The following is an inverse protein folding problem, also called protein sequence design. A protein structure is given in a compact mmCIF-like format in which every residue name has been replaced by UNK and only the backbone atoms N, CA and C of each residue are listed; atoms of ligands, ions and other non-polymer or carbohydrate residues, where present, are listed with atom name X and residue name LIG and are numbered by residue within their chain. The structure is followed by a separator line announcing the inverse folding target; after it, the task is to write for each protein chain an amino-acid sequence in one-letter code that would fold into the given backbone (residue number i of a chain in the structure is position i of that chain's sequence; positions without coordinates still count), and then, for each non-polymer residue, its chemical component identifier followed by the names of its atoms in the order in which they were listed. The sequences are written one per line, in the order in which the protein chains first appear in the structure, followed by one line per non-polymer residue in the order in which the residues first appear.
data_IF_509957330232
#
_entry.id   IF_509957330232
#
_cell.length_a   1.000
_cell.length_b   1.000
_cell.length_c   1.000
_cell.angle_alpha   90.00
_cell.angle_beta   90.00
_cell.angle_gamma   90.00
#
_symmetry.space_group_name_H-M   'P 1'
#
loop_
_entity.id
_entity.type
_entity.pdbx_description
1 polymer ?
#
# COMPACT_ATOMS: atom_id res chain seq x y z
N UNK A 1 29.41 -1.22 19.11
CA UNK A 1 29.80 -1.22 17.27
C UNK A 1 29.71 -2.52 16.80
N UNK A 2 27.97 -2.52 16.10
CA UNK A 2 27.43 -3.07 15.37
C UNK A 2 29.15 -3.42 14.10
N UNK A 3 29.05 -4.70 13.93
CA UNK A 3 30.27 -5.62 12.97
C UNK A 3 29.58 -6.35 11.92
N UNK A 4 29.49 -6.44 10.81
CA UNK A 4 28.99 -7.03 9.94
C UNK A 4 30.15 -8.25 9.50
N UNK A 5 29.47 -9.53 9.12
CA UNK A 5 30.07 -10.60 8.85
C UNK A 5 30.99 -10.30 7.04
N UNK A 6 32.09 -10.21 7.11
CA UNK A 6 32.85 -10.29 5.62
C UNK A 6 31.99 -11.40 5.04
N UNK A 7 31.64 -10.58 3.96
CA UNK A 7 31.24 -11.05 2.58
C UNK A 7 32.21 -11.56 1.37
N UNK A 8 32.06 -12.61 0.59
CA UNK A 8 33.59 -12.70 -0.25
C UNK A 8 32.39 -13.40 -1.36
N UNK A 9 32.04 -12.46 -2.45
CA UNK A 9 31.44 -13.05 -4.20
C UNK A 9 32.11 -13.28 -4.66
N UNK A 10 31.98 -14.88 -5.08
CA UNK A 10 32.70 -16.09 -6.27
C UNK A 10 31.49 -15.50 -7.49
N UNK A 11 31.71 -15.88 -8.32
CA UNK A 11 31.06 -15.88 -9.47
C UNK A 11 29.59 -17.09 -8.96
N UNK A 12 29.81 -17.85 -8.16
CA UNK A 12 28.74 -18.47 -8.60
C UNK A 12 28.41 -18.88 -6.52
N UNK A 13 29.03 -18.56 -5.56
CA UNK A 13 29.13 -18.71 -4.44
C UNK A 13 29.62 -17.70 -3.53
N UNK A 14 28.06 -17.50 -2.74
CA UNK A 14 28.62 -16.20 -1.79
C UNK A 14 29.25 -16.78 -0.07
N UNK A 15 30.12 -16.41 0.08
CA UNK A 15 31.01 -16.86 1.43
C UNK A 15 30.71 -15.63 2.65
N UNK A 16 30.08 -16.45 3.59
CA UNK A 16 30.20 -14.94 4.69
C UNK A 16 30.87 -15.26 6.21
N UNK A 17 31.59 -14.77 6.29
CA UNK A 17 32.65 -14.88 7.56
C UNK A 17 32.31 -14.50 8.60
N UNK A 18 31.64 -14.82 9.90
CA UNK A 18 31.32 -13.78 10.72
C UNK A 18 32.40 -13.18 11.56
N UNK A 19 32.49 -11.98 12.03
CA UNK A 19 33.12 -11.00 12.63
C UNK A 19 33.66 -11.57 13.72
N UNK A 20 33.56 -12.95 14.69
CA UNK A 20 34.02 -13.45 15.78
C UNK A 20 33.62 -15.00 15.85
N UNK A 21 34.21 -16.19 16.31
CA UNK A 21 34.24 -17.39 16.24
C UNK A 21 32.73 -17.32 16.72
N UNK A 22 32.22 -18.14 16.79
CA UNK A 22 30.61 -18.83 16.63
C UNK A 22 31.03 -20.38 17.27
N UNK A 23 30.54 -20.28 19.11
CA UNK A 23 30.43 -21.68 19.47
C UNK A 23 29.33 -22.24 18.72
N UNK A 24 28.85 -23.57 17.88
CA UNK A 24 28.29 -24.45 18.01
C UNK A 24 28.16 -25.57 18.63
N UNK A 25 27.05 -25.77 19.95
CA UNK A 25 27.07 -26.38 20.48
C UNK A 25 26.93 -28.46 19.77
N UNK A 26 27.47 -29.55 20.12
CA UNK A 26 27.34 -30.62 19.86
C UNK A 26 26.10 -31.12 20.25
N UNK A 27 25.14 -30.98 18.78
CA UNK A 27 23.75 -32.14 19.34
C UNK A 27 23.38 -31.55 17.66
N UNK A 28 21.97 -32.20 17.88
CA UNK A 28 21.09 -31.91 16.28
C UNK A 28 20.04 -30.91 16.68
N UNK A 29 20.34 -30.05 17.32
CA UNK A 29 19.69 -28.72 17.52
C UNK A 29 19.84 -27.94 16.26
N UNK A 30 19.15 -27.08 15.56
CA UNK A 30 19.40 -26.21 14.65
C UNK A 30 20.29 -25.03 15.47
N UNK A 31 21.22 -24.51 15.14
CA UNK A 31 21.77 -22.89 15.38
C UNK A 31 21.49 -22.03 14.74
N UNK A 32 21.16 -21.05 14.98
CA UNK A 32 20.96 -19.34 14.47
C UNK A 32 22.13 -18.56 14.76
N UNK A 33 23.01 -18.03 13.90
CA UNK A 33 23.68 -17.12 14.76
C UNK A 33 23.41 -15.63 13.64
N UNK A 34 23.82 -14.53 14.07
CA UNK A 34 23.87 -13.27 13.78
C UNK A 34 25.22 -13.15 12.57
N UNK A 35 25.19 -13.31 11.29
CA UNK A 35 25.80 -12.74 10.62
C UNK A 35 25.82 -11.07 10.56
N UNK A 36 25.17 -10.77 10.26
CA UNK A 36 25.43 -9.26 9.99
C UNK A 36 23.87 -8.92 10.97
N UNK A 37 24.43 -7.26 10.92
CA UNK A 37 23.66 -6.31 11.15
C UNK A 37 23.72 -4.85 10.58
N UNK A 38 22.44 -4.41 9.67
CA UNK A 38 22.49 -3.12 8.49
C UNK A 38 21.55 -2.31 8.93
N UNK A 39 22.28 -0.91 8.77
CA UNK A 39 21.26 -0.24 9.35
C UNK A 39 21.22 1.02 7.85
N UNK A 40 20.19 0.48 7.46
CA UNK A 40 19.05 0.73 6.64
C UNK A 40 18.46 2.37 6.56
N UNK A 41 18.36 3.24 5.98
CA UNK A 41 17.12 4.12 6.45
C UNK A 41 16.22 3.77 5.51
N UNK A 42 15.01 3.77 6.25
CA UNK A 42 13.67 3.45 6.16
C UNK A 42 12.35 4.67 5.43
N UNK A 43 12.09 5.30 4.24
CA UNK A 43 11.15 6.11 4.87
C UNK A 43 9.30 5.66 4.95
N UNK A 44 9.16 6.00 5.97
CA UNK A 44 7.82 5.55 6.40
C UNK A 44 6.97 6.61 5.92
N UNK A 45 5.55 5.84 5.35
CA UNK A 45 4.41 6.30 4.89
C UNK A 45 3.08 5.41 5.31
N UNK A 46 1.89 5.81 4.47
CA UNK A 46 0.60 5.44 4.96
C UNK A 46 -0.04 4.54 3.52
N UNK A 47 -0.75 3.84 3.13
CA UNK A 47 -1.40 3.35 2.17
C UNK A 47 -2.67 3.18 2.63
N UNK A 48 -3.82 3.35 2.09
CA UNK A 48 -4.76 2.79 2.24
C UNK A 48 -6.25 2.82 1.22
N UNK A 49 -6.52 2.15 0.93
CA UNK A 49 -7.88 1.61 -0.24
C UNK A 49 -9.16 1.54 0.42
N UNK A 50 -10.10 2.80 0.61
CA UNK A 50 -11.24 2.42 1.76
C UNK A 50 -12.33 1.75 1.01
N UNK A 51 -11.99 1.45 -0.01
CA UNK A 51 -13.11 0.74 -0.75
C UNK A 51 -13.19 -0.43 -0.41
N UNK A 52 -12.42 -0.69 -0.28
CA UNK A 52 -11.98 -2.35 0.65
C UNK A 52 -11.59 -2.56 1.67
N UNK A 53 -11.29 -1.41 2.52
CA UNK A 53 -10.83 -1.50 4.04
C UNK A 53 -10.89 -0.03 4.23
N UNK A 54 -11.35 0.45 5.53
CA UNK A 54 -11.26 2.16 6.16
C UNK A 54 -9.97 1.67 6.48
N UNK A 55 -8.93 1.06 6.78
CA UNK A 55 -7.84 0.77 7.63
C UNK A 55 -6.61 2.10 6.45
N UNK A 56 -5.87 2.06 7.59
CA UNK A 56 -4.41 2.52 7.10
C UNK A 56 -3.47 2.12 7.01
N UNK A 57 -2.67 1.19 6.40
CA UNK A 57 -0.99 0.43 6.80
C UNK A 57 -0.35 1.52 6.49
N UNK A 58 0.47 1.14 7.80
CA UNK A 58 1.85 1.96 7.79
C UNK A 58 2.54 1.20 6.87
N UNK A 59 4.03 1.61 5.45
CA UNK A 59 4.78 1.09 4.89
C UNK A 59 5.88 1.54 5.43
N UNK A 60 6.93 0.91 5.12
CA UNK A 60 8.29 1.21 5.05
C UNK A 60 8.77 1.52 4.09
N UNK A 61 9.52 2.08 2.66
CA UNK A 61 10.18 1.88 1.99
C UNK A 61 11.94 2.12 2.39
N UNK A 62 12.25 0.97 1.72
CA UNK A 62 13.90 1.32 2.07
C UNK A 62 14.91 0.83 0.86
N UNK A 63 16.01 1.64 0.51
CA UNK A 63 16.66 1.47 -0.18
C UNK A 63 18.37 0.44 -0.16
N UNK A 64 18.42 -0.66 -0.21
CA UNK A 64 19.75 -1.41 0.20
C UNK A 64 20.73 -0.74 -0.27
N UNK A 65 21.15 0.04 0.41
CA UNK A 65 22.60 0.63 0.29
C UNK A 65 23.62 0.05 1.04
N UNK A 66 24.00 -1.03 0.89
CA UNK A 66 24.79 -1.76 1.53
C UNK A 66 25.36 -2.65 0.19
N UNK A 67 26.62 -3.00 0.50
CA UNK A 67 27.45 -3.70 -1.01
C UNK A 67 27.08 -5.01 -1.20
N UNK A 68 26.13 -5.34 -0.36
CA UNK A 68 25.61 -6.95 -0.60
C UNK A 68 24.54 -6.94 -0.78
N UNK A 69 24.00 -8.20 -1.70
CA UNK A 69 23.06 -8.47 -2.10
C UNK A 69 22.64 -9.42 -1.10
N UNK A 70 21.29 -9.19 -0.55
CA UNK A 70 20.25 -9.85 1.11
C UNK A 70 19.55 -10.77 -0.34
N UNK A 71 19.85 -12.38 0.71
CA UNK A 71 19.18 -13.53 -0.11
C UNK A 71 18.01 -13.46 0.23
N UNK A 72 17.30 -14.24 -0.43
CA UNK A 72 15.76 -14.57 -0.15
C UNK A 72 15.92 -15.25 1.17
N UNK A 73 14.73 -14.77 1.88
CA UNK A 73 14.80 -15.45 3.23
C UNK A 73 13.36 -14.82 3.98
N UNK A 74 13.08 -16.01 5.46
CA UNK A 74 11.86 -15.37 5.70
C UNK A 74 12.55 -13.91 6.34
N UNK A 75 11.67 -13.28 7.19
CA UNK A 75 11.79 -12.32 7.90
C UNK A 75 10.92 -11.73 8.85
N UNK A 76 11.22 -11.46 9.79
CA UNK A 76 10.21 -11.21 11.16
C UNK A 76 10.67 -9.54 11.46
N UNK A 77 9.44 -8.68 11.42
CA UNK A 77 9.12 -7.50 11.19
C UNK A 77 8.85 -6.90 12.61
N UNK A 78 9.51 -5.61 12.53
CA UNK A 78 9.71 -5.53 14.20
C UNK A 78 9.37 -3.65 13.43
N UNK A 79 8.43 -3.10 14.09
CA UNK A 79 8.06 -1.72 14.55
C UNK A 79 8.60 -0.87 16.19
N UNK A 80 9.63 -0.21 15.64
CA UNK A 80 10.42 -0.40 17.07
C UNK A 80 10.50 -1.16 18.24
N UNK A 81 9.89 -1.61 19.46
CA UNK A 81 9.72 -2.99 19.88
C UNK A 81 8.79 -4.10 19.53
N UNK A 82 8.14 -3.57 18.88
CA UNK A 82 6.63 -4.20 18.58
C UNK A 82 6.88 -5.30 17.41
N UNK A 83 6.05 -6.40 17.11
CA UNK A 83 5.99 -7.61 16.60
C UNK A 83 4.83 -7.62 15.92
N UNK A 84 5.39 -6.89 14.43
CA UNK A 84 4.27 -6.88 13.69
C UNK A 84 4.15 -7.44 12.25
N UNK A 85 4.89 -8.93 12.00
CA UNK A 85 4.38 -9.72 11.68
C UNK A 85 5.92 -10.61 10.44
N UNK A 86 5.56 -11.33 10.03
CA UNK A 86 6.36 -12.04 9.34
C UNK A 86 6.14 -11.57 7.36
N UNK A 87 7.48 -11.92 7.12
CA UNK A 87 7.23 -11.63 5.43
C UNK A 87 7.99 -12.62 5.27
N UNK A 88 8.33 -12.81 3.27
CA UNK A 88 9.53 -13.26 2.80
C UNK A 88 10.01 -11.94 1.89
N UNK A 89 11.27 -11.75 2.63
CA UNK A 89 12.28 -10.92 1.55
C UNK A 89 12.63 -11.85 0.31
N UNK A 90 12.37 -11.39 -0.84
CA UNK A 90 13.18 -11.85 -2.18
C UNK A 90 14.56 -11.52 -2.26
N UNK A 91 15.08 -11.52 -3.51
CA UNK A 91 16.54 -11.52 -3.64
C UNK A 91 16.78 -9.55 -3.57
N UNK A 92 17.08 -8.76 -3.00
CA UNK A 92 17.61 -7.60 -2.55
C UNK A 92 19.16 -6.84 -2.89
N UNK A 93 19.01 -6.74 -3.77
CA UNK A 93 20.60 -6.18 -4.50
C UNK A 93 20.76 -4.66 -3.92
N UNK A 94 22.31 -4.32 -4.51
CA UNK A 94 22.70 -2.95 -4.06
C UNK A 94 21.77 -1.90 -4.87
N UNK A 95 21.30 -1.00 -4.22
CA UNK A 95 20.73 0.38 -4.97
C UNK A 95 19.40 0.13 -5.38
N UNK A 96 18.69 -1.28 -5.29
CA UNK A 96 17.20 -1.91 -5.05
C UNK A 96 15.86 -1.21 -3.91
N UNK A 97 15.21 -0.86 -4.08
CA UNK A 97 14.33 -0.53 -3.49
C UNK A 97 13.33 -1.45 -2.97
N UNK A 98 12.53 -1.65 -1.66
CA UNK A 98 12.03 -2.40 -1.37
C UNK A 98 11.42 -1.84 -0.34
N UNK A 99 9.54 -2.40 -0.31
CA UNK A 99 8.60 -1.75 0.45
C UNK A 99 7.85 -3.14 1.05
N UNK A 100 7.93 -2.31 2.88
CA UNK A 100 7.80 -3.57 3.94
C UNK A 100 6.34 -3.17 4.30
N UNK A 101 5.52 -3.62 4.30
CA UNK A 101 4.33 -3.23 5.49
C UNK A 101 4.69 -3.84 6.57
N UNK A 102 4.49 -2.62 7.95
CA UNK A 102 4.43 -2.69 8.97
C UNK A 102 2.92 -3.05 9.84
N UNK A 103 1.77 -3.13 8.61
CA UNK A 103 0.40 -3.22 9.42
C UNK A 103 -0.60 -2.11 9.88
N UNK A 104 -1.50 -2.26 10.00
CA UNK A 104 -2.49 -1.15 10.53
C UNK A 104 -2.01 -0.39 11.81
N UNK A 105 -1.90 0.61 11.82
CA UNK A 105 -2.15 1.80 12.23
C UNK A 105 -3.11 2.80 12.80
N UNK A 106 -3.67 2.65 13.87
CA UNK A 106 -4.92 3.35 13.95
C UNK A 106 -5.08 4.92 14.37
N UNK A 107 -4.18 5.19 14.19
CA UNK A 107 -3.60 6.60 15.01
C UNK A 107 -4.20 7.28 13.15
N UNK A 108 -4.23 6.77 12.04
CA UNK A 108 -4.52 7.39 11.01
C UNK A 108 -5.89 6.96 11.01
N UNK A 109 -7.24 7.75 10.88
CA UNK A 109 -8.34 7.28 10.88
C UNK A 109 -8.76 7.39 9.54
N UNK A 110 -9.30 6.52 9.01
CA UNK A 110 -9.45 6.74 7.40
C UNK A 110 -11.44 6.45 7.33
N UNK A 111 -12.17 7.49 6.89
CA UNK A 111 -13.75 6.77 6.54
C UNK A 111 -14.27 7.38 5.12
N UNK A 112 -15.21 6.67 4.76
CA UNK A 112 -15.36 6.72 3.54
C UNK A 112 -16.87 6.51 3.48
N UNK A 113 -17.55 7.56 3.04
CA UNK A 113 -18.86 7.89 3.20
C UNK A 113 -19.60 8.00 1.88
N UNK A 114 -20.81 7.24 1.28
CA UNK A 114 -21.69 7.83 0.27
C UNK A 114 -22.26 9.12 0.37
N UNK A 115 -21.76 10.45 -0.11
CA UNK A 115 -22.16 11.50 0.16
C UNK A 115 -23.36 11.84 -1.32
N UNK A 116 -23.43 11.06 -1.78
CA UNK A 116 -24.53 10.86 -3.06
C UNK A 116 -24.90 10.08 -3.87
N UNK A 117 -25.73 9.72 -3.79
CA UNK A 117 -26.60 8.64 -4.76
C UNK A 117 -27.80 8.90 -4.94
N UNK A 118 -27.81 8.65 -6.39
CA UNK A 118 -29.27 9.21 -7.38
C UNK A 118 -29.15 7.99 -8.24
N UNK A 119 -30.43 7.08 -8.13
CA UNK A 119 -31.22 6.12 -9.02
C UNK A 119 -32.23 7.32 -9.96
N UNK A 120 -32.07 6.99 -11.07
CA UNK A 120 -32.92 7.25 -11.96
C UNK A 120 -33.66 6.25 -12.71
N UNK A 121 -35.21 6.57 -12.90
CA UNK A 121 -36.09 5.56 -13.56
C UNK A 121 -35.48 6.14 -14.99
N UNK A 122 -35.77 4.81 -16.00
CA UNK A 122 -35.91 4.85 -17.33
C UNK A 122 -36.52 6.56 -18.05
N UNK A 123 -35.35 7.33 -18.84
CA UNK A 123 -35.68 8.46 -19.05
C UNK A 123 -37.13 7.80 -20.27
N UNK A 124 -37.38 9.19 -20.99
CA UNK A 124 -38.43 8.82 -22.46
C UNK A 124 -37.22 7.85 -23.34
N UNK A 125 -35.85 7.86 -23.04
CA UNK A 125 -35.06 6.95 -24.56
C UNK A 125 -34.80 5.69 -24.22
N UNK A 126 -35.45 5.65 -22.59
CA UNK A 126 -34.90 4.32 -21.91
C UNK A 126 -33.84 3.72 -21.05
N UNK A 127 -33.13 4.79 -21.19
CA UNK A 127 -31.81 4.97 -20.60
C UNK A 127 -31.73 5.23 -18.98
N UNK A 128 -31.09 4.07 -18.69
CA UNK A 128 -31.28 4.48 -16.57
C UNK A 128 -29.88 5.16 -16.20
N UNK A 129 -29.93 5.90 -15.60
CA UNK A 129 -28.65 6.96 -15.02
C UNK A 129 -28.86 5.99 -13.24
N UNK A 130 -27.20 6.01 -12.86
CA UNK A 130 -26.55 5.75 -11.74
C UNK A 130 -25.75 6.54 -11.17
N UNK A 131 -25.76 7.39 -10.59
CA UNK A 131 -25.04 7.86 -9.90
C UNK A 131 -24.53 7.77 -8.39
N UNK A 132 -22.78 7.83 -8.46
CA UNK A 132 -22.83 7.75 -6.58
C UNK A 132 -21.43 8.57 -6.27
N UNK A 133 -21.34 9.08 -5.93
CA UNK A 133 -20.35 10.47 -5.22
C UNK A 133 -19.89 9.64 -3.85
N UNK A 134 -18.00 9.26 -3.45
CA UNK A 134 -17.98 9.07 -2.21
C UNK A 134 -16.88 10.55 -1.82
N UNK A 135 -17.29 10.38 -0.62
CA UNK A 135 -16.00 11.79 0.45
C UNK A 135 -15.55 10.77 1.43
N UNK A 136 -13.97 10.65 0.97
CA UNK A 136 -12.99 10.01 1.99
C UNK A 136 -12.21 10.83 2.63
N UNK A 137 -12.62 10.84 4.20
CA UNK A 137 -11.64 11.65 5.11
C UNK A 137 -10.80 10.90 5.72
N UNK A 138 -9.50 11.26 5.74
CA UNK A 138 -8.55 10.98 6.61
C UNK A 138 -8.04 11.77 7.48
N UNK A 139 -7.67 11.50 8.66
CA UNK A 139 -7.29 12.68 9.68
C UNK A 139 -6.11 11.73 10.34
N UNK A 140 -5.02 12.22 10.53
CA UNK A 140 -3.89 11.82 11.63
C UNK A 140 -3.87 12.45 13.16
N UNK A 141 -4.52 11.33 13.40
CA UNK A 141 -4.11 11.32 15.07
C UNK A 141 -2.26 11.24 16.06
N UNK A 142 -1.97 11.16 14.81
CA UNK A 142 -0.28 10.50 15.24
C UNK A 142 0.22 12.15 15.51
N UNK A 143 1.47 12.19 16.43
CA UNK A 143 2.46 13.12 16.58
C UNK A 143 2.97 13.48 15.68
N UNK A 144 3.13 12.74 14.91
CA UNK A 144 4.26 13.10 13.54
C UNK A 144 3.70 13.70 12.07
N UNK A 145 4.41 13.71 11.10
CA UNK A 145 3.62 14.18 9.93
C UNK A 145 3.77 12.96 9.26
N UNK A 146 2.23 12.88 8.24
CA UNK A 146 2.19 11.12 8.11
C UNK A 146 1.60 11.66 6.29
N UNK A 147 2.57 11.14 5.34
CA UNK A 147 2.07 11.10 3.90
C UNK A 147 1.17 9.83 3.73
N UNK A 148 0.09 10.18 2.95
CA UNK A 148 -0.74 9.20 3.23
C UNK A 148 -1.08 8.71 1.64
N UNK A 149 -1.07 7.57 1.22
CA UNK A 149 -1.41 7.28 -0.08
C UNK A 149 -2.59 6.74 -0.14
N UNK A 150 -3.31 7.67 -0.96
CA UNK A 150 -4.89 6.84 -1.18
C UNK A 150 -5.61 6.44 -2.10
N UNK A 151 -6.16 5.54 -2.21
CA UNK A 151 -6.51 4.64 -3.91
C UNK A 151 -7.77 4.36 -3.27
N UNK A 152 -8.22 4.58 -4.76
CA UNK A 152 -9.86 4.46 -5.30
C UNK A 152 -10.15 4.48 -7.04
N UNK A 153 -11.91 3.60 -6.64
CA UNK A 153 -11.85 3.33 -7.95
C UNK A 153 -13.26 3.68 -8.49
N UNK A 154 -12.93 4.57 -9.53
CA UNK A 154 -14.31 4.43 -10.85
C UNK A 154 -14.46 3.35 -11.40
N UNK A 155 -15.94 2.45 -11.46
CA UNK A 155 -16.07 1.87 -12.52
C UNK A 155 -15.64 1.79 -14.10
N UNK A 156 -15.10 0.87 -14.69
CA UNK A 156 -15.21 0.84 -16.19
C UNK A 156 -15.72 0.11 -16.91
N UNK A 157 -16.23 0.52 -17.99
CA UNK A 157 -17.15 -0.26 -18.73
C UNK A 157 -16.60 -1.40 -19.67
N UNK A 158 -17.07 -2.19 -19.64
CA UNK A 158 -16.62 -3.73 -20.70
C UNK A 158 -17.77 -3.63 -21.62
N UNK A 159 -18.69 -3.05 -21.68
CA UNK A 159 -19.98 -3.53 -22.98
C UNK A 159 -20.53 -1.75 -22.76
N UNK A 160 -20.58 -1.43 -24.37
CA UNK A 160 -20.39 -0.59 -25.25
C UNK A 160 -22.53 -0.07 -24.78
N UNK A 161 -23.19 -1.07 -24.29
CA UNK A 161 -24.26 -0.76 -23.82
C UNK A 161 -24.57 0.30 -22.38
N UNK A 162 -23.14 0.71 -21.87
CA UNK A 162 -22.81 0.86 -20.61
C UNK A 162 -21.59 1.65 -20.73
N UNK A 163 -22.07 3.24 -20.60
CA UNK A 163 -20.92 4.26 -20.30
C UNK A 163 -20.78 4.84 -18.83
N UNK A 164 -19.52 5.17 -18.89
CA UNK A 164 -18.96 5.44 -17.53
C UNK A 164 -19.07 7.00 -17.83
N UNK A 165 -19.56 7.96 -17.40
CA UNK A 165 -19.52 9.45 -17.43
C UNK A 165 -19.22 10.50 -16.17
N UNK A 166 -19.16 11.67 -16.56
CA UNK A 166 -19.16 12.38 -15.65
C UNK A 166 -18.16 12.14 -13.75
N UNK A 167 -17.17 11.46 -14.14
CA UNK A 167 -15.95 10.87 -13.60
C UNK A 167 -15.21 12.50 -13.06
N UNK A 168 -15.34 12.67 -11.48
CA UNK A 168 -15.36 13.83 -10.68
C UNK A 168 -14.49 14.00 -9.89
N UNK A 169 -13.27 14.21 -9.53
CA UNK A 169 -12.35 14.53 -8.60
C UNK A 169 -11.89 15.68 -7.20
N UNK A 170 -11.79 15.67 -6.13
CA UNK A 170 -11.16 16.69 -5.40
C UNK A 170 -10.11 16.20 -4.49
N UNK A 171 -9.31 16.46 -4.05
CA UNK A 171 -8.45 17.04 -5.16
C UNK A 171 -8.31 16.26 -6.13
N UNK A 172 -7.50 17.04 -7.01
CA UNK A 172 -7.08 16.43 -8.56
C UNK A 172 -5.80 15.21 -7.84
N UNK A 173 -6.27 14.00 -8.50
CA UNK A 173 -5.56 12.73 -8.12
C UNK A 173 -3.93 12.91 -8.85
N UNK A 174 -2.95 12.53 -8.01
CA UNK A 174 -1.57 12.29 -8.77
C UNK A 174 -0.89 11.77 -9.66
N UNK A 175 -1.90 10.46 -9.88
CA UNK A 175 -2.34 9.71 -10.92
C UNK A 175 -3.79 9.25 -11.24
N UNK A 176 -4.06 8.22 -12.49
CA UNK A 176 -4.64 7.99 -12.75
C UNK A 176 -4.67 6.95 -13.65
N UNK A 177 -5.25 5.26 -13.66
CA UNK A 177 -4.60 4.69 -14.60
C UNK A 177 -6.48 4.51 -15.48
N UNK A 178 -5.98 3.38 -16.70
CA UNK A 178 -7.42 3.66 -17.78
C UNK A 178 -8.18 2.81 -17.54
N UNK A 179 -7.67 1.79 -16.30
CA UNK A 179 -8.47 0.83 -15.14
C UNK A 179 -9.60 1.47 -14.78
N UNK A 180 -9.28 2.53 -14.51
CA UNK A 180 -10.56 3.55 -13.78
C UNK A 180 -9.69 3.76 -11.87
N UNK A 181 -8.39 3.70 -11.87
CA UNK A 181 -8.42 3.47 -9.96
C UNK A 181 -7.19 4.96 -10.60
N UNK A 182 -7.31 5.44 -9.05
CA UNK A 182 -7.31 6.97 -9.04
C UNK A 182 -6.22 7.21 -7.82
N UNK A 183 -4.97 7.62 -7.66
CA UNK A 183 -4.29 7.80 -6.40
C UNK A 183 -3.83 9.56 -6.02
N UNK A 184 -4.69 9.86 -4.78
CA UNK A 184 -3.84 10.77 -4.23
C UNK A 184 -3.03 10.55 -2.73
N UNK A 185 -1.95 11.63 -2.95
CA UNK A 185 -0.76 12.11 -1.49
C UNK A 185 -1.27 12.87 -1.22
N UNK A 186 -1.67 12.79 0.00
CA UNK A 186 -1.81 13.85 1.15
C UNK A 186 -0.55 13.76 2.30
N UNK A 187 -0.33 14.79 2.42
CA UNK A 187 0.90 15.26 3.30
C UNK A 187 -0.10 15.86 4.60
N UNK A 188 -0.17 15.41 5.70
CA UNK A 188 -1.23 15.80 6.96
C UNK A 188 -0.04 15.95 8.23
N UNK A 189 0.00 17.38 8.76
CA UNK A 189 0.13 17.53 10.02
C UNK A 189 -0.18 16.62 10.96
N UNK A 190 0.13 16.61 11.90
CA UNK A 190 -0.44 16.13 13.46
C UNK A 190 -0.91 16.65 13.63
N UNK A 191 -2.39 16.10 13.74
CA UNK A 191 -3.77 16.34 14.21
C UNK A 191 -4.67 17.30 12.93
N UNK A 192 -4.05 16.95 11.52
CA UNK A 192 -4.72 17.37 10.47
C UNK A 192 -5.18 16.64 9.98
N UNK A 193 -6.63 17.43 8.77
CA UNK A 193 -7.54 16.07 8.27
C UNK A 193 -7.34 16.96 6.65
N UNK A 194 -7.26 15.27 5.94
CA UNK A 194 -7.28 15.02 4.40
C UNK A 194 -8.28 15.21 3.90
N UNK A 195 -9.43 15.14 2.81
CA UNK A 195 -10.40 14.85 2.11
C UNK A 195 -10.44 14.92 0.99
N UNK A 196 -10.73 13.59 0.10
CA UNK A 196 -10.55 13.23 -1.31
C UNK A 196 -12.31 13.08 -1.56
N UNK A 197 -12.56 13.13 -2.67
CA UNK A 197 -13.69 12.64 -3.18
C UNK A 197 -13.55 12.51 -4.45
N UNK A 198 -14.80 11.69 -5.00
CA UNK A 198 -14.58 10.78 -6.45
C UNK A 198 -16.22 10.55 -6.18
N UNK A 199 -16.78 10.89 -7.25
CA UNK A 199 -17.89 10.89 -7.93
C UNK A 199 -18.08 10.67 -9.57
N UNK A 200 -18.95 9.77 -9.67
CA UNK A 200 -19.25 9.55 -11.45
C UNK A 200 -20.34 9.10 -11.16
N UNK A 201 -21.02 8.92 -12.65
CA UNK A 201 -22.12 8.39 -13.69
C UNK A 201 -22.26 7.06 -14.18
N UNK A 202 -22.92 6.50 -13.90
CA UNK A 202 -23.39 5.51 -14.97
C UNK A 202 -24.17 5.48 -15.62
N UNK A 203 -24.56 5.07 -17.76
CA UNK A 203 -25.52 5.18 -17.92
C UNK A 203 -25.52 3.79 -18.47
N UNK A 204 -27.02 3.47 -18.51
CA UNK A 204 -27.12 1.58 -18.72
C UNK A 204 -28.10 2.24 -19.89
N UNK A 205 -27.98 1.61 -20.90
CA UNK A 205 -28.71 1.32 -22.26
C UNK A 205 -30.11 0.59 -22.04
N UNK A 206 -30.95 0.50 -22.59
CA UNK A 206 -32.47 -0.12 -22.24
C UNK A 206 -32.21 -1.77 -22.89
N UNK A 207 -32.54 -2.59 -21.73
CA UNK A 207 -32.94 -3.92 -21.87
C UNK A 207 -31.78 -4.19 -21.27
N UNK A 208 -30.49 -3.73 -20.40
CA UNK A 208 -29.14 -4.42 -20.30
C UNK A 208 -29.52 -4.67 -18.57
N UNK A 209 -28.73 -5.35 -18.29
CA UNK A 209 -28.59 -6.00 -16.53
C UNK A 209 -27.54 -5.37 -16.26
N UNK A 210 -27.01 -3.91 -15.07
CA UNK A 210 -25.96 -3.71 -14.38
C UNK A 210 -25.51 -4.96 -13.82
N UNK A 211 -24.74 -6.03 -13.40
CA UNK A 211 -24.21 -6.39 -12.57
C UNK A 211 -22.57 -5.91 -12.23
N UNK A 212 -22.17 -6.47 -10.62
CA UNK A 212 -20.72 -6.11 -10.52
C UNK A 212 -20.71 -4.41 -9.62
N UNK A 213 -21.97 -3.96 -9.98
CA UNK A 213 -22.11 -2.67 -9.13
C UNK A 213 -21.93 -2.71 -7.77
N UNK A 214 -21.08 -2.44 -7.04
CA UNK A 214 -21.04 -2.49 -5.59
C UNK A 214 -22.04 -1.27 -4.77
N UNK A 215 -22.70 -1.85 -4.21
CA UNK A 215 -23.81 -0.87 -3.57
C UNK A 215 -23.34 -0.08 -2.37
#
# INVERSE_FOLDING_TARGET
VARTASVDQGATAVTYRPGRPVAVPSGAQGHRTTLAQLDLTAKLGYITAPAVSPEAFLRATVVNTSEHTLRPGKASVFHETEFVGTTRLDVWAPGEELELALGVDDRIRVERELAHRTASKATLSGVRKREAAYTTTIVNHSPREAVVTVLDQAPVSRDDAITVRDVRTTPDPVERTELGEFTWRLTLAPSAKGVVTLGYRVDVAKGVELSGWRE
#
